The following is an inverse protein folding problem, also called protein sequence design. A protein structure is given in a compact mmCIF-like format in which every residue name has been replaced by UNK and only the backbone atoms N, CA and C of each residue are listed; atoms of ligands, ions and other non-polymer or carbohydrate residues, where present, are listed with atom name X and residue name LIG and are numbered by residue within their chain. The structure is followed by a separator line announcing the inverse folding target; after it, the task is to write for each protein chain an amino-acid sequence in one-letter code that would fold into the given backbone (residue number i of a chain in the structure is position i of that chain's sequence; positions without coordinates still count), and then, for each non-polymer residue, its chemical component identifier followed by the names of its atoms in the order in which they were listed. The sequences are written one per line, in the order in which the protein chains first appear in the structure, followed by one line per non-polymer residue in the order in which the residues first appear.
data_IF_150384428520
#
_entry.id   IF_150384428520
#
_cell.length_a   1.000
_cell.length_b   1.000
_cell.length_c   1.000
_cell.angle_alpha   90.00
_cell.angle_beta   90.00
_cell.angle_gamma   90.00
#
_symmetry.space_group_name_H-M   'P 1'
#
loop_
_entity.id
_entity.type
_entity.pdbx_description
1 polymer ?
#
# COMPACT_ATOMS: atom_id res chain seq x y z
N UNK A 1 22.34 -16.85 13.99
CA UNK A 1 21.30 -15.91 14.36
C UNK A 1 20.45 -15.88 15.22
N UNK A 2 20.12 -14.67 16.48
CA UNK A 2 19.16 -15.33 17.36
C UNK A 2 18.17 -15.32 16.88
N UNK A 3 16.89 -16.11 17.77
CA UNK A 3 15.50 -16.60 17.47
C UNK A 3 14.95 -15.22 17.62
N UNK A 4 15.62 -14.47 17.92
CA UNK A 4 14.75 -12.86 18.60
C UNK A 4 15.07 -11.97 17.79
N UNK A 5 15.44 -12.09 16.62
CA UNK A 5 15.64 -10.81 15.84
C UNK A 5 14.61 -10.32 14.81
N UNK A 6 14.46 -8.86 15.61
CA UNK A 6 13.67 -8.10 15.47
C UNK A 6 13.66 -8.32 13.99
N UNK A 7 14.30 -7.82 12.79
CA UNK A 7 14.47 -7.41 11.33
C UNK A 7 14.51 -8.99 10.63
N UNK A 8 14.20 -9.77 11.62
CA UNK A 8 14.06 -10.92 10.98
C UNK A 8 11.98 -11.35 10.86
N UNK A 9 11.79 -10.93 11.77
CA UNK A 9 10.32 -11.41 12.33
C UNK A 9 9.79 -10.43 11.49
N UNK A 10 10.19 -9.03 11.30
CA UNK A 10 9.38 -8.10 10.19
C UNK A 10 9.02 -8.61 9.43
N UNK A 11 10.43 -8.80 8.58
CA UNK A 11 10.39 -9.82 7.15
C UNK A 11 9.31 -10.61 6.99
N UNK A 12 9.63 -11.70 8.11
CA UNK A 12 9.14 -13.12 7.91
C UNK A 12 7.21 -12.52 8.13
N UNK A 13 6.74 -11.46 8.96
CA UNK A 13 5.10 -11.11 8.92
C UNK A 13 5.23 -10.33 7.67
N UNK A 14 5.49 -9.50 7.24
CA UNK A 14 5.73 -8.85 5.82
C UNK A 14 5.43 -10.02 4.51
N UNK A 15 6.03 -10.75 4.48
CA UNK A 15 5.79 -12.15 3.60
C UNK A 15 5.23 -12.87 3.72
N UNK A 16 4.55 -13.37 4.81
CA UNK A 16 3.47 -14.09 5.21
C UNK A 16 2.21 -12.61 5.02
N UNK A 17 2.10 -11.40 5.07
CA UNK A 17 0.80 -10.73 4.82
C UNK A 17 1.09 -10.38 3.26
N UNK A 18 2.17 -10.31 2.84
CA UNK A 18 2.43 -9.92 1.34
C UNK A 18 2.00 -10.99 -0.05
N UNK A 19 2.03 -12.25 1.15
CA UNK A 19 1.84 -14.11 0.34
C UNK A 19 0.02 -14.37 0.66
N UNK A 20 -0.29 -13.75 1.63
CA UNK A 20 -2.08 -13.83 1.78
C UNK A 20 -2.29 -12.69 1.00
N UNK A 21 -2.22 -11.23 1.24
CA UNK A 21 -2.87 -10.37 0.37
C UNK A 21 -2.90 -10.66 -1.52
N UNK A 22 -1.50 -11.26 -1.53
CA UNK A 22 -1.72 -11.66 -3.09
C UNK A 22 -2.40 -12.96 -3.35
N UNK A 23 -2.89 -13.76 -2.54
CA UNK A 23 -3.29 -14.84 -3.01
C UNK A 23 -5.40 -13.99 -2.84
N UNK A 24 -5.34 -13.26 -2.43
CA UNK A 24 -7.12 -12.78 -2.02
C UNK A 24 -6.93 -11.60 -2.88
N UNK A 25 -6.13 -11.62 -4.18
CA UNK A 25 -6.20 -10.07 -4.71
C UNK A 25 -6.18 -10.74 -6.54
N UNK A 26 -6.01 -12.08 -6.03
CA UNK A 26 -5.24 -12.81 -7.75
C UNK A 26 -6.71 -12.91 -8.64
N UNK A 27 -7.79 -12.94 -8.07
CA UNK A 27 -9.05 -13.12 -9.19
C UNK A 27 -9.60 -11.62 -9.38
N UNK A 28 -8.94 -10.58 -8.84
CA UNK A 28 -9.16 -9.09 -9.26
C UNK A 28 -8.00 -8.93 -10.21
N UNK A 29 -7.23 -9.81 -10.79
CA UNK A 29 -6.03 -9.60 -11.53
C UNK A 29 -4.80 -8.41 -10.80
N UNK A 30 -4.83 -8.52 -10.01
CA UNK A 30 -3.94 -7.45 -8.76
C UNK A 30 -3.36 -8.12 -7.85
N UNK A 31 -2.22 -7.91 -7.75
CA UNK A 31 -0.94 -7.93 -6.17
C UNK A 31 -1.94 -6.84 -4.91
N UNK A 32 -1.39 -7.76 -3.81
CA UNK A 32 -1.31 -6.99 -1.89
C UNK A 32 -1.21 -5.63 -2.55
N UNK A 33 0.00 -5.43 -3.14
CA UNK A 33 0.53 -3.83 -3.09
C UNK A 33 -0.08 -2.87 -3.76
N UNK A 34 -0.94 -3.78 -5.17
CA UNK A 34 -1.68 -2.69 -6.04
C UNK A 34 -3.11 -2.44 -5.12
N UNK A 35 -3.98 -3.24 -4.70
CA UNK A 35 -4.33 -3.28 -4.15
C UNK A 35 -4.42 -2.63 -3.27
N UNK A 36 -3.99 -2.05 -2.10
CA UNK A 36 -3.26 -1.08 -1.44
C UNK A 36 -3.21 0.33 -1.99
N UNK A 37 -2.27 0.44 -3.33
CA UNK A 37 -2.17 2.12 -3.86
C UNK A 37 -3.56 2.45 -4.49
N UNK A 38 -4.30 0.94 -5.19
CA UNK A 38 -5.45 1.75 -5.74
C UNK A 38 -6.54 1.95 -4.43
N UNK A 39 -6.41 1.70 -3.56
CA UNK A 39 -7.34 1.99 -2.32
C UNK A 39 -7.29 3.33 -1.69
N UNK A 40 -5.91 3.48 -1.73
CA UNK A 40 -5.24 4.99 -1.56
C UNK A 40 -5.49 6.22 -2.48
N UNK A 41 -5.49 5.44 -3.48
CA UNK A 41 -5.81 6.51 -5.17
C UNK A 41 -7.54 6.80 -4.42
N UNK A 42 -8.04 5.53 -4.61
CA UNK A 42 -9.64 6.34 -4.75
C UNK A 42 -10.10 7.21 -3.18
N UNK A 43 -9.48 6.45 -2.03
CA UNK A 43 -9.77 7.43 -1.16
C UNK A 43 -9.00 8.91 -1.18
N UNK A 44 -7.89 8.93 -1.44
CA UNK A 44 -7.28 10.43 -1.52
C UNK A 44 -7.68 11.35 -2.62
N UNK A 45 -8.33 10.65 -3.72
CA UNK A 45 -9.34 11.37 -4.93
C UNK A 45 -10.45 11.92 -5.08
N UNK A 46 -10.72 11.40 -3.08
CA UNK A 46 -12.03 12.05 -3.00
C UNK A 46 -11.94 13.65 -1.94
N UNK A 47 -10.69 13.96 -2.22
CA UNK A 47 -10.13 14.95 -1.55
C UNK A 47 -9.34 16.16 -2.11
N UNK A 48 -9.23 15.72 -3.56
CA UNK A 48 -8.43 16.46 -4.34
C UNK A 48 -7.96 15.76 -5.56
N UNK A 49 -7.30 16.10 -6.33
CA UNK A 49 -5.99 15.75 -7.54
C UNK A 49 -5.01 14.30 -6.76
N UNK A 50 -4.97 13.19 -7.23
CA UNK A 50 -3.95 12.44 -6.93
C UNK A 50 -2.85 12.40 -7.54
N UNK A 51 -1.43 12.59 -7.33
CA UNK A 51 -0.43 12.66 -7.96
C UNK A 51 0.31 11.46 -7.81
N UNK A 52 2.04 10.79 -8.65
CA UNK A 52 2.67 9.53 -8.17
C UNK A 52 3.13 10.38 -7.32
N UNK A 53 3.87 11.18 -6.98
CA UNK A 53 4.74 11.80 -5.88
C UNK A 53 3.54 11.15 -4.35
N UNK A 54 2.14 11.73 -4.44
CA UNK A 54 1.72 11.39 -3.12
C UNK A 54 1.61 9.72 -2.84
N UNK A 55 1.27 8.37 -3.73
CA UNK A 55 1.70 7.36 -3.30
C UNK A 55 3.44 6.75 -2.96
N UNK A 56 4.43 7.85 -4.12
CA UNK A 56 5.65 7.67 -3.48
C UNK A 56 6.12 8.29 -1.87
N UNK A 57 4.79 8.93 -1.44
CA UNK A 57 5.25 9.38 -0.30
C UNK A 57 4.41 8.37 0.69
N UNK A 58 3.44 7.98 0.68
CA UNK A 58 2.21 7.04 1.46
C UNK A 58 2.75 6.23 1.62
N UNK A 59 3.62 5.34 0.80
CA UNK A 59 4.17 4.03 0.94
C UNK A 59 5.66 3.94 0.93
N UNK A 60 6.38 5.37 1.11
CA UNK A 60 8.26 5.24 0.84
C UNK A 60 8.70 4.25 -0.15
N UNK A 61 8.03 4.64 -1.12
CA UNK A 61 8.65 3.66 -2.60
C UNK A 61 9.05 4.60 -3.30
N UNK A 62 10.02 4.01 -3.53
CA UNK A 62 11.15 4.59 -5.20
C UNK A 62 10.11 5.17 -5.83
N UNK A 63 11.10 6.23 -6.77
CA UNK A 63 10.00 6.31 -7.91
C UNK A 63 9.72 5.57 -9.23
N UNK A 64 10.99 4.36 -9.33
CA UNK A 64 10.72 3.27 -10.42
C UNK A 64 10.02 2.26 -9.49
N UNK A 65 9.54 1.84 -8.41
CA UNK A 65 8.50 0.91 -7.61
C UNK A 65 6.90 1.70 -7.91
N UNK A 66 7.01 3.01 -8.11
CA UNK A 66 5.71 3.45 -7.94
C UNK A 66 5.38 3.40 -9.19
N UNK A 67 6.13 3.66 -10.12
CA UNK A 67 5.99 3.72 -11.50
C UNK A 67 5.63 2.44 -12.20
N UNK A 68 6.47 1.49 -12.30
CA UNK A 68 5.96 -0.05 -12.26
C UNK A 68 4.96 -0.37 -11.39
N UNK A 69 4.64 -0.31 -10.54
CA UNK A 69 3.05 -0.49 -9.78
C UNK A 69 1.73 0.35 -10.65
N UNK A 70 1.74 1.72 -11.13
CA UNK A 70 1.22 2.72 -11.78
C UNK A 70 1.27 2.25 -13.20
N UNK A 71 1.98 1.84 -13.71
CA UNK A 71 2.17 1.28 -15.43
C UNK A 71 1.02 0.18 -15.58
N UNK A 72 1.27 -1.10 -14.27
CA UNK A 72 0.28 -2.74 -14.01
C UNK A 72 -0.97 -2.44 -13.68
N UNK A 73 -1.81 -1.16 -12.70
CA UNK A 73 -2.95 -1.14 -12.66
C UNK A 73 -3.38 -0.12 -13.76
N UNK A 74 -2.48 0.58 -14.60
CA UNK A 74 -3.12 0.95 -16.01
C UNK A 74 -3.12 0.00 -17.11
N UNK A 75 -2.22 -0.60 -17.15
CA UNK A 75 -2.45 -1.45 -18.08
C UNK A 75 -3.68 -2.85 -17.32
N UNK A 76 -4.00 -2.61 -16.63
CA UNK A 76 -5.22 -3.47 -16.13
C UNK A 76 -6.45 -2.40 -16.20
N UNK A 77 -6.42 -1.75 -16.88
CA UNK A 77 -7.60 -0.33 -16.51
C UNK A 77 -8.31 -0.42 -14.93
N UNK A 78 -7.28 -0.15 -14.39
CA UNK A 78 -7.39 0.40 -12.86
C UNK A 78 -7.79 2.14 -12.75
N UNK A 79 -6.66 2.22 -13.32
CA UNK A 79 -6.41 3.94 -13.40
C UNK A 79 -6.16 4.31 -14.59
N UNK A 80 -6.43 5.75 -15.07
CA UNK A 80 -5.82 6.56 -15.97
C UNK A 80 -4.68 7.64 -15.51
N UNK A 81 -3.77 8.29 -16.05
CA UNK A 81 -3.30 9.30 -16.33
C UNK A 81 -3.43 10.22 -16.92
N UNK A 82 -4.01 11.07 -16.57
CA UNK A 82 -4.58 11.96 -17.08
C UNK A 82 -3.51 14.09 -17.25
N UNK A 83 -3.11 14.05 -17.98
CA UNK A 83 -2.71 15.73 -18.03
C UNK A 83 -3.16 16.81 -17.06
N UNK A 84 -3.02 17.28 -16.54
CA UNK A 84 -3.57 18.29 -15.78
C UNK A 84 -3.42 19.65 -16.62
N UNK A 85 -4.72 20.95 -16.44
CA UNK A 85 -4.23 21.85 -17.86
C UNK A 85 -3.44 22.74 -17.56
N UNK A 86 -3.15 23.12 -16.12
CA UNK A 86 -1.79 23.70 -15.77
C UNK A 86 -0.75 23.50 -15.76
N UNK A 87 -0.56 22.68 -16.29
CA UNK A 87 0.95 21.21 -16.23
C UNK A 87 0.87 20.24 -16.88
N UNK A 88 0.80 20.46 -18.51
CA UNK A 88 0.84 18.92 -19.41
C UNK A 88 2.08 17.88 -18.47
N UNK A 89 3.15 18.48 -18.07
CA UNK A 89 4.13 17.04 -17.27
C UNK A 89 3.55 16.62 -16.06
N UNK A 90 2.33 17.06 -15.29
CA UNK A 90 1.87 16.30 -14.02
C UNK A 90 0.40 15.82 -14.50
N UNK A 91 0.72 14.59 -14.26
CA UNK A 91 0.05 13.29 -14.33
C UNK A 91 -0.88 12.98 -13.34
N UNK A 92 -2.00 13.50 -13.16
CA UNK A 92 -3.24 13.36 -12.23
C UNK A 92 -3.46 11.41 -11.88
N UNK A 93 -3.61 11.00 -11.11
CA UNK A 93 -4.05 9.34 -11.07
C UNK A 93 -5.70 9.32 -10.89
N UNK A 94 -6.44 9.07 -12.29
CA UNK A 94 -7.82 9.33 -11.77
C UNK A 94 -8.25 7.61 -12.15
N UNK A 95 -8.90 6.77 -10.59
CA UNK A 95 -9.77 5.85 -11.06
C UNK A 95 -10.79 5.40 -11.68
N UNK A 96 -10.88 4.56 -12.56
CA UNK A 96 -11.83 4.46 -13.62
C UNK A 96 -13.30 3.23 -12.91
N UNK A 97 -14.45 3.53 -13.45
CA UNK A 97 -15.37 2.59 -13.00
C UNK A 97 -15.07 1.19 -12.39
N UNK A 98 -14.27 0.45 -13.25
CA UNK A 98 -13.46 -0.80 -12.74
C UNK A 98 -12.54 -0.91 -11.36
N UNK A 99 -12.21 0.29 -11.31
CA UNK A 99 -11.31 0.28 -10.02
C UNK A 99 -12.26 0.71 -9.00
N UNK A 100 -13.38 1.28 -8.98
CA UNK A 100 -14.24 1.57 -7.83
C UNK A 100 -14.97 -0.19 -7.42
N UNK A 101 -15.03 -0.94 -8.59
CA UNK A 101 -16.28 -1.74 -8.40
C UNK A 101 -15.00 -2.69 -7.65
N UNK A 102 -13.62 -3.36 -8.35
CA UNK A 102 -12.97 -3.55 -7.52
C UNK A 102 -12.34 -3.58 -5.76
N UNK A 103 -12.19 -1.96 -5.77
CA UNK A 103 -11.64 -1.33 -4.63
C UNK A 103 -12.65 -1.71 -3.10
N UNK A 104 -13.64 -2.02 -3.31
CA UNK A 104 -15.06 -2.28 -2.40
C UNK A 104 -14.47 -3.78 -2.30
N UNK A 105 -14.14 -4.24 -2.60
CA UNK A 105 -13.55 -5.95 -2.73
C UNK A 105 -11.93 -6.16 -2.08
N UNK A 106 -11.48 -4.99 -2.23
CA UNK A 106 -10.08 -4.95 -1.81
C UNK A 106 -10.24 -4.83 -0.39
N UNK A 107 -11.01 -3.36 -0.12
CA UNK A 107 -11.15 -2.93 0.98
C UNK A 107 -11.67 -4.06 2.41
N UNK A 108 -12.49 -4.87 1.75
CA UNK A 108 -12.98 -6.21 2.60
C UNK A 108 -12.08 -7.19 2.85
N UNK A 109 -11.22 -7.64 1.64
CA UNK A 109 -9.86 -8.40 1.93
C UNK A 109 -8.83 -7.58 2.59
N UNK A 110 -8.93 -6.57 3.00
CA UNK A 110 -7.49 -6.03 3.73
C UNK A 110 -8.62 -5.71 5.15
N UNK A 111 -9.30 -5.43 5.62
CA UNK A 111 -10.07 -5.47 6.48
C UNK A 111 -9.84 -6.84 7.44
N UNK A 112 -10.60 -7.85 6.66
CA UNK A 112 -10.31 -9.14 7.38
C UNK A 112 -8.89 -9.76 7.24
N UNK A 113 -8.09 -9.56 6.61
CA UNK A 113 -6.82 -9.85 6.73
C UNK A 113 -5.96 -8.60 8.06
N UNK A 114 -6.52 -7.80 8.31
CA UNK A 114 -5.81 -6.82 9.31
C UNK A 114 -6.77 -7.49 10.94
N UNK A 115 -7.62 -8.34 10.55
CA UNK A 115 -9.04 -8.76 12.02
C UNK A 115 -8.21 -10.13 12.03
N UNK A 116 -7.71 -10.63 11.25
CA UNK A 116 -6.79 -12.25 11.37
C UNK A 116 -5.68 -11.66 11.83
N UNK A 117 -4.61 -10.99 11.19
CA UNK A 117 -3.39 -10.25 12.02
C UNK A 117 -2.90 -10.11 13.24
N UNK A 118 -4.45 -9.45 13.82
CA UNK A 118 -4.62 -8.58 15.20
C UNK A 118 -5.18 -9.95 15.87
N UNK A 119 -6.17 -10.89 15.46
CA UNK A 119 -6.94 -12.12 16.62
C UNK A 119 -5.98 -12.67 17.49
N UNK A 120 -6.74 -12.31 18.75
CA UNK A 120 -5.99 -12.15 19.92
C UNK A 120 -5.04 -11.57 20.87
N UNK A 121 -5.13 -10.53 20.42
CA UNK A 121 -4.26 -9.28 20.60
C UNK A 121 -5.40 -8.16 21.16
N UNK A 122 -4.87 -7.94 22.67
CA UNK A 122 -5.65 -6.65 22.93
C UNK A 122 -5.09 -5.30 22.14
N UNK A 123 -6.26 -4.70 22.70
CA UNK A 123 -6.25 -3.16 22.22
C UNK A 123 -4.46 -2.25 22.57
N UNK A 124 -4.29 -2.55 24.08
CA UNK A 124 -3.08 -2.06 24.23
C UNK A 124 -1.84 -2.65 23.62
N UNK A 125 -1.75 -3.89 23.46
CA UNK A 125 -0.81 -5.19 22.45
C UNK A 125 -0.95 -4.61 21.47
N UNK A 126 -1.82 -3.97 20.35
CA UNK A 126 -1.71 -3.36 18.94
C UNK A 126 -1.24 -2.15 19.15
N UNK A 127 -1.96 -1.15 20.33
CA UNK A 127 -0.94 -0.07 20.25
C UNK A 127 0.44 -0.05 20.53
N UNK A 128 0.49 -0.85 21.85
CA UNK A 128 2.29 -0.83 21.72
C UNK A 128 3.30 -1.60 20.71
N UNK A 129 2.81 -1.94 19.96
CA UNK A 129 3.18 -2.18 18.71
C UNK A 129 3.34 -1.59 18.07
N UNK A 130 2.03 -0.89 17.60
CA UNK A 130 2.47 0.11 16.31
C UNK A 130 3.15 0.89 16.67
N UNK A 131 3.09 1.81 18.22
CA UNK A 131 4.06 2.65 18.62
C UNK A 131 5.56 2.60 18.51
N UNK A 132 6.10 0.92 18.91
CA UNK A 132 7.27 0.15 18.56
C UNK A 132 7.94 0.22 16.92
N UNK A 133 6.93 -0.21 16.35
CA UNK A 133 6.95 0.04 14.49
C UNK A 133 7.07 1.28 14.29
N UNK A 134 6.70 2.01 14.79
CA UNK A 134 7.06 3.47 14.12
C UNK A 134 8.13 4.19 14.80
N UNK A 135 8.43 3.93 15.85
CA UNK A 135 9.95 4.04 16.72
C UNK A 135 10.67 3.50 15.80
N UNK A 136 10.95 2.59 15.34
CA UNK A 136 11.92 1.47 14.29
C UNK A 136 11.70 1.97 13.58
N UNK A 137 10.84 2.53 12.40
CA UNK A 137 10.76 3.40 11.42
C UNK A 137 11.62 4.65 11.36
N UNK A 138 11.22 5.31 12.48
CA UNK A 138 11.93 6.58 12.50
C UNK A 138 13.08 6.55 12.62
N UNK A 139 14.02 5.66 13.65
CA UNK A 139 15.32 4.73 13.92
C UNK A 139 16.18 5.06 12.44
N UNK A 140 14.97 4.40 11.60
CA UNK A 140 15.86 4.23 10.03
C UNK A 140 15.74 5.36 9.66
N UNK A 141 15.29 6.18 9.56
CA UNK A 141 14.93 7.14 8.37
C UNK A 141 16.22 7.89 9.21
N UNK A 142 16.57 8.10 10.45
CA UNK A 142 17.65 8.90 10.47
C UNK A 142 18.69 8.87 10.37
N UNK A 143 19.52 7.45 10.05
CA UNK A 143 20.62 7.14 9.30
C UNK A 143 20.56 6.14 8.06
N UNK A 144 20.03 6.98 7.11
CA UNK A 144 20.29 6.75 6.18
C UNK A 144 21.62 5.32 5.37
N UNK A 145 20.59 4.32 4.95
CA UNK A 145 21.91 3.19 4.86
C UNK A 145 22.94 3.87 3.92
N UNK A 146 24.05 3.22 4.05
CA UNK A 146 25.25 3.45 3.71
C UNK A 146 25.35 3.19 2.05
#
# INVERSE_FOLDING_TARGET
MSKDDCGLWVNVLSHKLKKRMNAMLIDFGITGVQGRVLSFIIESSKNGPVYQRDVERAFEFSRSTTTGILQLLEKSDVIVRESVPEDARLKKLVPTAKARQIDVRVQERIRDNEALMTRGLSPGQIQLFLETARQMSANLDQEPAP
#
